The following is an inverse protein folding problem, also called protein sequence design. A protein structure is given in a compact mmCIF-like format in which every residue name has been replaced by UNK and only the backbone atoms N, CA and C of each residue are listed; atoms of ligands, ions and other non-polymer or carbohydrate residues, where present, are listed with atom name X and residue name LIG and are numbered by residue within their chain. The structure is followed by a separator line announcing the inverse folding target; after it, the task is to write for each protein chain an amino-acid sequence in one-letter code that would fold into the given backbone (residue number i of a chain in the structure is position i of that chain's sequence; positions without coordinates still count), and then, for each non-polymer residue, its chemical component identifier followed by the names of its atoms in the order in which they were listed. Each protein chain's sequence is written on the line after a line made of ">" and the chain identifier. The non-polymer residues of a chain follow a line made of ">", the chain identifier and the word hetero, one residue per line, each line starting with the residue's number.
data_IF_374836474128
#
_entry.id   IF_374836474128
#
_cell.length_a   1.000
_cell.length_b   1.000
_cell.length_c   1.000
_cell.angle_alpha   90.00
_cell.angle_beta   90.00
_cell.angle_gamma   90.00
#
_symmetry.space_group_name_H-M   'P 1'
#
loop_
_entity.id
_entity.type
_entity.pdbx_description
1 polymer ?
#
# COMPACT_ATOMS: atom_id res chain seq x y z
N UNK A 1 -2.48 26.41 -0.63
CA UNK A 1 -0.93 25.74 0.08
C UNK A 1 -1.07 25.63 1.25
N UNK A 2 -1.31 25.93 2.31
CA UNK A 2 -1.12 26.07 3.94
C UNK A 2 -1.46 24.79 4.22
N UNK A 3 -3.25 25.39 3.99
CA UNK A 3 -4.00 23.98 4.32
C UNK A 3 -3.51 22.73 3.60
N UNK A 4 -3.59 22.38 2.46
CA UNK A 4 -2.65 21.14 1.70
C UNK A 4 -1.64 20.66 2.69
N UNK A 5 -0.96 21.60 2.90
CA UNK A 5 0.50 21.38 3.75
C UNK A 5 0.11 20.79 5.17
N UNK A 6 -0.80 21.84 5.45
CA UNK A 6 -1.34 20.95 6.95
C UNK A 6 -1.92 19.65 6.63
N UNK A 7 -3.24 19.55 5.97
CA UNK A 7 -3.06 18.24 5.68
C UNK A 7 -2.11 17.00 5.58
N UNK A 8 -1.05 17.26 4.86
CA UNK A 8 -0.07 16.25 4.49
C UNK A 8 0.46 15.93 5.55
N UNK A 9 1.25 16.67 6.24
CA UNK A 9 1.59 16.96 7.15
C UNK A 9 1.28 15.94 8.64
N UNK A 10 -0.21 16.42 8.59
CA UNK A 10 -1.19 15.98 10.08
C UNK A 10 -1.01 14.24 9.70
N UNK A 11 -1.54 14.44 8.30
CA UNK A 11 -1.47 12.49 7.78
C UNK A 11 -0.08 11.95 8.24
N UNK A 12 0.81 12.45 7.93
CA UNK A 12 2.20 12.17 8.13
C UNK A 12 2.95 11.53 9.60
N UNK A 13 2.15 12.54 10.37
CA UNK A 13 2.46 12.73 11.93
C UNK A 13 1.45 11.80 12.35
N UNK A 14 0.29 10.89 11.65
CA UNK A 14 -0.54 9.59 12.38
C UNK A 14 0.25 8.90 12.07
N UNK A 15 1.90 8.48 11.42
CA UNK A 15 2.35 7.37 11.56
C UNK A 15 3.83 8.21 11.93
N UNK A 16 3.99 9.05 12.73
CA UNK A 16 5.10 9.58 13.68
C UNK A 16 6.24 9.32 12.30
N UNK A 17 5.73 9.88 11.35
CA UNK A 17 6.74 9.99 9.72
C UNK A 17 6.90 11.97 9.48
N UNK A 18 8.27 11.83 9.03
CA UNK A 18 8.62 12.86 8.75
C UNK A 18 8.76 12.80 6.96
N UNK A 19 8.95 13.99 6.24
CA UNK A 19 8.19 13.40 4.86
C UNK A 19 9.58 14.80 4.29
N UNK A 20 10.13 14.29 3.29
CA UNK A 20 11.37 14.98 2.49
C UNK A 20 10.16 16.34 1.84
N UNK A 21 10.89 17.33 1.29
CA UNK A 21 9.93 18.76 0.14
C UNK A 21 9.26 17.72 -0.92
N UNK A 22 10.09 16.61 -1.68
CA UNK A 22 9.75 15.91 -2.64
C UNK A 22 8.13 15.00 -2.04
N UNK A 23 8.33 14.85 -1.29
CA UNK A 23 7.34 13.60 -0.66
C UNK A 23 6.23 14.40 -0.25
N UNK A 24 6.30 16.12 0.46
CA UNK A 24 5.18 16.85 0.61
C UNK A 24 4.52 17.33 -0.66
N UNK A 25 5.54 17.76 -1.56
CA UNK A 25 4.95 17.97 -3.35
C UNK A 25 4.25 17.14 -3.74
N UNK A 26 4.84 15.28 -3.91
CA UNK A 26 4.02 14.52 -4.19
C UNK A 26 2.62 14.36 -3.79
N UNK A 27 2.42 14.85 -2.44
CA UNK A 27 1.06 14.05 -1.15
C UNK A 27 0.22 15.63 -1.40
N UNK A 28 0.23 16.26 -1.71
CA UNK A 28 -0.58 17.70 -1.48
C UNK A 28 -1.35 17.62 -2.56
N UNK A 29 -3.12 18.01 -2.32
CA UNK A 29 -3.84 18.13 -2.97
C UNK A 29 -4.26 19.43 -3.87
N UNK A 30 -2.90 19.96 -4.03
CA UNK A 30 -2.81 21.44 -4.65
C UNK A 30 -1.50 21.50 -5.69
N UNK A 31 -1.90 21.61 -6.90
CA UNK A 31 -0.86 22.02 -8.02
C UNK A 31 -0.23 22.97 -7.43
N UNK A 32 1.66 22.45 -7.46
CA UNK A 32 2.43 23.29 -7.35
C UNK A 32 3.96 23.12 -7.80
N UNK A 33 4.67 23.64 -7.48
CA UNK A 33 6.03 23.53 -7.94
C UNK A 33 6.82 23.15 -6.52
N UNK A 34 7.99 22.38 -6.70
CA UNK A 34 8.77 21.73 -5.04
C UNK A 34 9.06 22.74 -4.73
N UNK A 35 9.69 24.34 -5.21
CA UNK A 35 10.40 25.68 -5.00
C UNK A 35 9.42 26.26 -4.16
N UNK A 36 7.86 26.16 -4.71
CA UNK A 36 6.60 26.74 -3.43
C UNK A 36 6.34 25.86 -2.50
N UNK A 37 6.32 24.72 -2.28
CA UNK A 37 6.33 23.74 -1.72
C UNK A 37 7.23 24.39 -0.61
N UNK A 38 8.64 23.86 -0.60
CA UNK A 38 9.47 24.23 -0.13
C UNK A 38 9.49 25.94 1.21
N UNK A 39 9.35 27.28 0.47
CA UNK A 39 8.80 27.90 0.69
C UNK A 39 7.84 28.58 1.29
N UNK A 40 6.73 27.47 0.84
CA UNK A 40 5.93 28.00 1.74
C UNK A 40 5.69 26.96 3.60
N UNK A 41 6.52 25.78 3.34
CA UNK A 41 6.90 25.53 4.55
C UNK A 41 7.58 25.91 5.50
N UNK A 42 8.68 26.62 4.75
CA UNK A 42 9.38 27.64 5.71
C UNK A 42 8.56 28.89 5.87
N UNK A 43 7.59 29.44 5.39
CA UNK A 43 7.11 30.20 6.11
C UNK A 43 5.90 29.90 7.14
N UNK A 44 5.26 28.68 7.40
CA UNK A 44 4.18 27.97 8.14
C UNK A 44 4.67 27.98 9.37
N UNK A 45 3.78 28.44 10.40
CA UNK A 45 4.05 27.82 11.85
C UNK A 45 3.86 26.54 12.49
N UNK A 46 3.72 25.82 11.65
CA UNK A 46 2.99 24.53 11.99
C UNK A 46 3.88 23.32 11.17
N UNK A 47 4.82 23.95 10.36
CA UNK A 47 5.84 22.64 9.87
C UNK A 47 7.05 23.20 10.84
N UNK A 48 7.93 21.95 10.84
CA UNK A 48 9.22 22.05 11.70
C UNK A 48 9.78 21.03 10.95
N UNK A 49 11.29 21.45 10.02
CA UNK A 49 12.27 21.23 9.49
C UNK A 49 13.45 20.65 10.38
N UNK A 50 13.48 18.63 10.89
CA UNK A 50 14.59 18.48 11.41
C UNK A 50 15.99 17.30 10.34
N UNK A 51 16.32 17.74 10.59
CA UNK A 51 17.92 16.73 8.99
C UNK A 51 17.12 17.05 7.81
N UNK A 52 16.78 18.08 7.36
CA UNK A 52 16.07 18.05 6.36
C UNK A 52 14.88 17.49 5.79
N UNK A 53 14.49 17.10 6.98
CA UNK A 53 13.14 16.29 6.75
C UNK A 53 11.75 17.33 7.51
N UNK A 54 10.70 17.39 7.03
CA UNK A 54 9.52 18.07 7.21
C UNK A 54 8.34 17.24 8.25
N UNK A 55 7.96 17.95 9.42
CA UNK A 55 7.02 17.05 10.00
C UNK A 55 6.28 18.08 10.75
N UNK A 56 4.80 18.03 11.05
CA UNK A 56 3.87 18.46 11.33
C UNK A 56 4.07 19.04 13.29
N UNK A 57 4.27 20.11 13.57
CA UNK A 57 4.83 20.32 14.84
C UNK A 57 3.39 19.74 16.11
N UNK A 58 4.35 18.73 16.65
CA UNK A 58 3.25 18.15 17.36
C UNK A 58 4.23 17.62 18.63
N UNK A 59 3.77 17.83 19.82
CA UNK A 59 4.41 17.43 21.05
C UNK A 59 5.15 16.32 21.26
N UNK A 60 4.65 14.99 20.37
CA UNK A 60 4.65 13.58 20.46
C UNK A 60 5.59 13.35 19.45
N UNK A 61 6.43 14.02 18.34
CA UNK A 61 7.34 13.67 17.38
C UNK A 61 8.68 13.26 17.67
N UNK A 62 8.92 12.15 17.33
CA UNK A 62 10.47 11.28 18.13
C UNK A 62 11.28 11.02 16.86
N UNK A 63 12.16 11.99 16.17
CA UNK A 63 13.45 11.54 15.42
C UNK A 63 13.71 10.30 15.47
N UNK A 64 14.57 9.90 16.52
CA UNK A 64 15.05 8.41 17.02
C UNK A 64 14.24 7.34 16.43
N UNK A 65 12.57 7.42 16.34
CA UNK A 65 11.83 6.38 16.21
C UNK A 65 11.21 6.15 14.89
N UNK A 66 11.61 7.67 13.58
CA UNK A 66 11.87 8.04 12.60
C UNK A 66 12.74 6.92 11.81
N UNK A 67 14.34 6.94 12.53
CA UNK A 67 14.83 6.56 12.16
C UNK A 67 14.74 4.72 11.48
N UNK A 68 14.56 4.22 13.05
CA UNK A 68 14.41 2.66 13.71
C UNK A 68 13.43 2.10 12.34
N UNK A 69 12.43 3.30 12.07
CA UNK A 69 11.18 2.48 11.10
C UNK A 69 11.58 2.67 10.17
N UNK A 70 12.59 2.90 9.05
CA UNK A 70 13.30 3.42 7.92
C UNK A 70 13.92 2.62 8.36
N UNK A 71 14.95 1.74 8.81
CA UNK A 71 16.02 0.74 8.94
C UNK A 71 14.95 -0.34 8.90
N UNK A 72 13.87 -0.73 9.49
CA UNK A 72 12.87 -1.51 9.32
C UNK A 72 12.26 -1.49 8.53
N UNK A 73 11.25 -0.46 7.63
CA UNK A 73 10.86 -1.01 5.96
C UNK A 73 12.13 -1.24 5.30
N UNK A 74 13.11 -0.50 5.03
CA UNK A 74 14.42 -1.60 4.75
C UNK A 74 14.86 -2.91 4.78
N UNK A 75 15.10 -3.38 5.96
CA UNK A 75 15.14 -5.19 6.70
C UNK A 75 14.19 -5.86 5.80
N UNK A 76 12.45 -5.33 6.09
CA UNK A 76 11.54 -6.41 6.04
C UNK A 76 11.25 -6.48 4.64
N UNK A 77 12.24 -5.39 3.88
CA UNK A 77 11.82 -5.60 2.31
C UNK A 77 12.85 -6.68 1.86
N UNK A 78 14.23 -6.63 2.25
CA UNK A 78 15.20 -7.40 2.08
C UNK A 78 14.67 -9.30 2.58
N UNK A 79 13.89 -9.07 3.76
CA UNK A 79 13.95 -10.18 4.31
C UNK A 79 12.41 -11.08 3.29
N UNK A 80 11.70 -10.14 2.96
CA UNK A 80 10.59 -10.79 1.79
C UNK A 80 10.85 -10.78 0.67
N UNK A 81 12.10 -10.11 -0.25
CA UNK A 81 12.23 -9.81 -1.59
C UNK A 81 12.35 -10.91 -2.04
N UNK A 82 12.96 -12.48 -1.76
CA UNK A 82 12.88 -13.58 -2.49
C UNK A 82 11.61 -14.07 -3.00
N UNK A 83 10.91 -13.96 -1.70
CA UNK A 83 9.28 -14.67 -1.91
C UNK A 83 8.29 -13.77 -2.59
N UNK A 84 8.83 -12.33 -2.77
CA UNK A 84 7.66 -11.76 -3.46
C UNK A 84 8.16 -12.12 -5.11
N UNK A 85 9.75 -12.39 -5.30
CA UNK A 85 10.36 -12.91 -6.56
C UNK A 85 9.41 -14.31 -7.20
N UNK A 86 9.54 -15.19 -6.01
CA UNK A 86 8.86 -16.44 -6.40
C UNK A 86 7.21 -16.35 -6.23
N UNK A 87 6.60 -15.51 -5.64
CA UNK A 87 5.10 -15.31 -5.86
C UNK A 87 4.62 -14.51 -7.16
N UNK A 88 5.73 -13.53 -7.57
CA UNK A 88 5.53 -12.90 -8.83
C UNK A 88 5.86 -13.59 -10.20
N UNK A 89 6.91 -14.66 -9.96
CA UNK A 89 7.04 -15.43 -11.43
C UNK A 89 5.55 -16.62 -11.66
N UNK A 90 4.65 -16.49 -10.94
CA UNK A 90 3.37 -16.92 -11.62
C UNK A 90 3.00 -15.79 -12.19
N UNK A 91 2.61 -17.02 -13.81
CA UNK A 91 2.23 -16.08 -14.89
C UNK A 91 0.65 -15.44 -14.53
N UNK A 92 -0.22 -15.80 -13.48
CA UNK A 92 -1.42 -15.53 -13.19
C UNK A 92 -1.69 -14.27 -12.08
N UNK A 93 -0.35 -14.04 -11.27
CA UNK A 93 0.25 -12.25 -11.25
C UNK A 93 0.63 -11.42 -12.26
N UNK A 94 -0.37 -11.28 -12.74
CA UNK A 94 -0.23 -9.91 -14.08
C UNK A 94 0.25 -8.66 -13.22
N UNK A 95 0.35 -7.93 -12.16
CA UNK A 95 0.85 -7.14 -11.80
C UNK A 95 0.95 -7.36 -9.75
N UNK A 96 2.32 -6.98 -9.15
CA UNK A 96 2.50 -6.65 -7.50
C UNK A 96 3.10 -5.84 -7.68
N UNK A 97 2.98 -4.87 -6.59
CA UNK A 97 3.32 -4.14 -5.85
C UNK A 97 3.18 -3.92 -4.39
N UNK A 98 4.56 -3.62 -3.57
CA UNK A 98 4.44 -3.18 -2.46
C UNK A 98 3.45 -1.78 -2.04
N UNK A 99 2.17 -1.79 -1.08
CA UNK A 99 1.96 -0.86 -0.34
C UNK A 99 2.19 -0.51 1.13
N UNK A 100 1.66 0.74 1.68
CA UNK A 100 0.89 0.63 3.07
C UNK A 100 2.74 1.19 3.56
N UNK A 101 3.19 0.75 4.73
CA UNK A 101 3.81 1.80 5.40
C UNK A 101 5.11 1.47 4.61
N UNK A 102 5.48 0.06 4.53
CA UNK A 102 7.27 -0.24 3.48
C UNK A 102 6.91 0.65 2.64
N UNK A 103 5.92 0.78 1.47
CA UNK A 103 6.11 1.46 0.66
C UNK A 103 6.48 2.97 0.26
N UNK A 104 6.00 3.45 2.08
CA UNK A 104 6.13 5.06 2.74
C UNK A 104 7.51 4.90 3.41
N UNK A 105 8.21 4.23 3.01
CA UNK A 105 9.79 3.96 3.43
C UNK A 105 9.68 3.79 5.48
N UNK A 106 8.69 3.75 5.45
CA UNK A 106 8.80 3.11 7.31
C UNK A 106 8.06 2.13 7.85
N UNK A 107 8.24 1.15 8.48
CA UNK A 107 7.67 0.30 9.21
C UNK A 107 8.11 -0.15 11.01
N UNK A 108 7.01 -0.98 11.20
CA UNK A 108 6.67 -1.25 12.60
C UNK A 108 7.70 -2.38 12.92
N UNK A 109 8.80 -2.85 14.00
CA UNK A 109 9.52 -3.89 14.13
C UNK A 109 8.61 -5.37 14.05
N UNK A 110 7.28 -5.46 14.17
CA UNK A 110 6.27 -6.44 13.65
C UNK A 110 5.77 -6.09 12.67
N UNK A 111 6.07 -4.86 12.05
CA UNK A 111 4.91 -4.80 10.73
C UNK A 111 4.87 -5.73 9.57
N UNK A 112 3.80 -5.82 9.29
CA UNK A 112 3.92 -6.36 8.19
C UNK A 112 4.54 -5.64 6.56
N UNK A 113 4.12 -6.42 5.12
CA UNK A 113 4.61 -5.73 4.19
C UNK A 113 3.17 -5.82 3.08
N UNK A 114 2.65 -4.92 3.25
CA UNK A 114 1.43 -4.83 2.33
C UNK A 114 1.67 -4.75 0.89
N UNK A 115 0.64 -6.29 0.22
CA UNK A 115 1.00 -5.94 -1.15
C UNK A 115 -0.26 -5.87 -1.59
N UNK A 116 -0.22 -5.11 -3.31
CA UNK A 116 -1.56 -5.18 -4.01
C UNK A 116 -0.88 -6.32 -5.40
N UNK A 117 -1.52 -7.35 -5.17
CA UNK A 117 -1.58 -8.09 -6.66
C UNK A 117 -3.30 -8.38 -6.94
N UNK A 118 -2.09 -7.99 -8.41
CA UNK A 118 -3.62 -7.95 -9.64
C UNK A 118 -3.08 -9.13 -10.42
N UNK A 119 -4.44 -10.43 -10.24
CA UNK A 119 -4.61 -11.38 -10.63
C UNK A 119 -5.09 -11.43 -12.48
N UNK A 120 -4.94 -12.23 -12.95
CA UNK A 120 -5.45 -12.83 -14.01
C UNK A 120 -7.05 -13.19 -13.75
N UNK A 121 -8.09 -12.93 -14.80
CA UNK A 121 -9.51 -12.79 -14.62
C UNK A 121 -9.62 -14.16 -14.21
N UNK A 122 -10.57 -14.29 -12.82
CA UNK A 122 -11.06 -16.05 -12.27
C UNK A 122 -9.51 -16.65 -11.38
N UNK A 123 -8.19 -15.52 -11.03
CA UNK A 123 -7.61 -16.05 -10.25
C UNK A 123 -7.65 -15.96 -9.19
N UNK A 124 -8.44 -14.73 -8.66
CA UNK A 124 -7.86 -13.56 -7.45
C UNK A 124 -8.22 -14.58 -6.35
N UNK A 125 -9.04 -15.66 -5.64
CA UNK A 125 -8.91 -16.00 -4.66
C UNK A 125 -7.89 -17.39 -4.84
N UNK A 126 -7.43 -17.87 -5.80
CA UNK A 126 -6.61 -18.99 -6.05
C UNK A 126 -4.91 -18.11 -5.70
N UNK A 127 -4.63 -17.08 -6.01
CA UNK A 127 -3.67 -16.12 -5.99
C UNK A 127 -3.22 -15.80 -4.83
N UNK A 128 -4.47 -15.16 -3.53
CA UNK A 128 -4.40 -15.11 -2.70
C UNK A 128 -3.93 -16.26 -1.52
N UNK A 129 -4.62 -17.29 -2.35
CA UNK A 129 -4.11 -18.97 -1.54
C UNK A 129 -2.59 -18.98 -1.51
N UNK A 130 -2.28 -18.78 -3.01
CA UNK A 130 -0.74 -19.03 -3.04
C UNK A 130 0.34 -18.19 -2.08
N UNK A 131 -0.63 -16.55 -2.32
CA UNK A 131 0.43 -15.98 -1.18
C UNK A 131 0.78 -16.17 0.33
N UNK A 132 -0.93 -16.36 0.62
CA UNK A 132 -0.66 -16.80 2.17
C UNK A 132 -0.14 -18.37 2.23
N UNK A 133 0.08 -19.00 1.08
CA UNK A 133 0.44 -20.22 1.85
C UNK A 133 1.75 -19.79 1.34
N UNK A 134 2.48 -19.35 0.80
CA UNK A 134 4.15 -18.81 0.87
C UNK A 134 4.34 -18.16 2.11
N UNK A 135 3.34 -17.19 2.25
CA UNK A 135 3.60 -16.51 3.91
C UNK A 135 3.89 -17.95 5.28
N UNK A 136 3.16 -18.42 5.20
CA UNK A 136 3.60 -19.52 5.91
C UNK A 136 4.52 -20.39 5.78
N UNK A 137 5.28 -20.97 4.70
CA UNK A 137 5.16 -22.10 4.33
C UNK A 137 6.76 -21.74 4.13
N UNK A 138 7.64 -20.80 3.22
CA UNK A 138 8.79 -20.40 2.32
C UNK A 138 9.43 -19.03 3.82
N UNK A 139 10.52 -19.41 4.05
CA UNK A 139 11.51 -18.89 4.76
C UNK A 139 11.64 -17.66 4.03
N UNK A 140 11.32 -16.63 4.91
CA UNK A 140 11.53 -14.91 4.74
C UNK A 140 9.71 -14.62 3.99
N UNK A 141 8.91 -15.52 4.19
CA UNK A 141 7.28 -15.36 3.90
C UNK A 141 6.77 -14.67 4.84
N UNK A 142 7.24 -14.79 6.40
CA UNK A 142 6.37 -14.32 7.19
C UNK A 142 5.28 -13.21 7.33
N UNK A 143 5.84 -11.90 6.95
CA UNK A 143 5.55 -10.49 6.90
C UNK A 143 4.77 -10.11 5.99
N UNK A 144 4.40 -11.08 4.68
CA UNK A 144 3.72 -10.85 3.48
C UNK A 144 2.10 -10.96 3.59
N UNK A 145 1.38 -9.83 3.67
CA UNK A 145 -0.09 -9.45 3.85
C UNK A 145 -0.47 -9.00 2.29
N UNK A 146 -1.23 -10.32 2.03
CA UNK A 146 -1.95 -10.11 0.14
C UNK A 146 -3.41 -9.05 1.05
N UNK A 147 -2.98 -7.91 0.65
CA UNK A 147 -4.06 -7.16 1.73
C UNK A 147 -5.22 -6.92 0.51
N UNK A 148 -4.72 -6.54 -0.48
CA UNK A 148 -5.53 -6.05 -1.77
C UNK A 148 -5.41 -7.04 -3.09
N UNK A 149 -5.85 -7.80 -2.94
CA UNK A 149 -5.78 -8.82 -4.63
C UNK A 149 -7.03 -8.44 -5.71
N UNK A 150 -6.78 -7.84 -6.66
CA UNK A 150 -7.78 -7.86 -7.37
C UNK A 150 -7.66 -8.40 -8.70
N UNK A 151 -8.97 -8.45 -9.56
CA UNK A 151 -8.70 -8.83 -10.86
C UNK A 151 -8.28 -8.00 -12.07
N UNK A 152 -7.91 -8.36 -12.86
CA UNK A 152 -6.93 -7.22 -14.12
C UNK A 152 -8.07 -6.44 -14.70
N UNK A 153 -9.62 -7.08 -15.02
CA UNK A 153 -10.88 -6.83 -15.38
C UNK A 153 -11.24 -5.98 -14.42
N UNK A 154 -10.76 -5.62 -13.10
CA UNK A 154 -11.65 -4.81 -12.33
C UNK A 154 -9.93 -3.77 -11.38
N UNK A 155 -9.91 -3.75 -12.26
CA UNK A 155 -9.45 -2.35 -11.51
C UNK A 155 -9.61 -0.81 -10.64
N UNK A 156 -11.11 -0.88 -10.65
CA UNK A 156 -11.68 0.36 -10.39
C UNK A 156 -11.56 0.52 -8.73
N UNK A 157 -11.00 1.74 -8.23
CA UNK A 157 -11.14 1.93 -6.47
C UNK A 157 -12.01 2.96 -6.29
N UNK A 158 -12.37 2.91 -5.20
CA UNK A 158 -13.50 3.82 -4.69
C UNK A 158 -12.38 5.39 -4.16
N UNK A 159 -12.99 6.29 -5.24
CA UNK A 159 -12.16 7.65 -4.77
C UNK A 159 -12.12 7.91 -3.38
N UNK A 160 -11.01 8.55 -3.14
CA UNK A 160 -10.59 8.97 -1.88
C UNK A 160 -9.37 10.03 -2.23
N UNK A 161 -8.76 10.91 -1.33
CA UNK A 161 -7.73 11.41 -1.20
C UNK A 161 -6.56 10.04 0.10
N UNK A 162 -7.66 9.45 0.62
CA UNK A 162 -6.84 8.44 1.21
C UNK A 162 -6.03 7.35 0.14
N UNK A 163 -7.14 6.38 -0.75
CA UNK A 163 -7.17 5.78 -1.69
C UNK A 163 -6.04 6.65 -2.62
N UNK A 164 -6.23 7.65 -2.97
CA UNK A 164 -4.67 8.61 -4.11
C UNK A 164 -3.82 8.25 -3.72
N UNK A 165 -3.38 8.33 -2.15
CA UNK A 165 -2.14 8.68 -1.36
C UNK A 165 -1.67 7.04 -1.44
N UNK A 166 -2.33 6.08 -1.28
CA UNK A 166 -1.68 4.51 -1.01
C UNK A 166 -1.47 4.30 -2.80
N UNK A 167 -2.35 5.02 -3.93
CA UNK A 167 -1.55 4.63 -5.22
C UNK A 167 -0.49 5.40 -5.39
N UNK A 168 -0.14 6.71 -4.97
CA UNK A 168 1.03 7.67 -4.87
C UNK A 168 2.03 6.59 -4.49
N UNK A 169 1.70 5.99 -3.04
CA UNK A 169 3.08 5.38 -2.41
C UNK A 169 3.62 4.05 -3.21
N UNK A 170 2.66 3.37 -4.08
CA UNK A 170 2.97 1.76 -4.43
C UNK A 170 3.73 2.00 -5.41
N UNK A 171 4.91 1.01 -4.56
CA UNK A 171 6.10 0.67 -5.79
C UNK A 171 5.77 -0.61 -6.18
N UNK A 172 6.21 -0.28 -7.47
CA UNK A 172 5.75 -1.88 -8.25
C UNK A 172 6.93 -2.78 -8.18
N UNK A 173 6.58 -3.91 -8.00
CA UNK A 173 7.65 -5.33 -8.51
C UNK A 173 7.45 -5.92 -10.00
N UNK A 174 6.56 -5.98 -10.20
CA UNK A 174 6.40 -7.03 -11.85
C UNK A 174 4.62 -6.29 -11.88
N UNK A 175 4.83 -6.02 -13.59
CA UNK A 175 3.71 -5.52 -14.52
C UNK A 175 3.70 -3.72 -14.46
N UNK A 176 4.48 -3.14 -14.38
CA UNK A 176 4.27 -2.03 -14.78
C UNK A 176 2.98 -1.07 -15.19
N UNK A 177 2.74 -1.91 -16.46
CA UNK A 177 1.79 -1.38 -17.62
C UNK A 177 0.77 -1.77 -16.91
N UNK A 178 0.04 -2.79 -15.62
CA UNK A 178 -0.94 -2.58 -15.42
C UNK A 178 -1.21 -1.95 -14.55
N UNK A 179 -0.20 -1.30 -13.61
CA UNK A 179 -0.89 -0.49 -12.74
C UNK A 179 -0.64 0.97 -13.34
N UNK A 180 -0.14 1.39 -14.56
CA UNK A 180 -0.60 2.49 -15.37
C UNK A 180 -1.71 2.59 -15.70
N UNK A 181 -2.64 1.09 -16.05
CA UNK A 181 -3.85 0.88 -16.43
C UNK A 181 -4.92 1.34 -15.56
N UNK A 182 -4.36 0.66 -14.28
CA UNK A 182 -4.88 1.28 -13.04
C UNK A 182 -5.47 2.71 -12.81
N UNK A 183 -3.85 3.22 -12.97
CA UNK A 183 -3.91 4.73 -12.49
C UNK A 183 -5.06 5.39 -13.83
N UNK A 184 -4.80 4.95 -14.89
CA UNK A 184 -5.95 5.28 -16.06
C UNK A 184 -7.63 5.20 -15.37
N UNK A 185 -7.37 3.96 -15.31
CA UNK A 185 -8.97 3.59 -14.65
C UNK A 185 -9.64 4.42 -13.68
N UNK A 186 -8.52 5.31 -13.17
CA UNK A 186 -8.80 5.81 -11.52
C UNK A 186 -8.46 7.13 -11.49
N UNK A 187 -9.01 7.85 -12.69
CA UNK A 187 -8.23 9.19 -12.97
C UNK A 187 -9.01 10.38 -11.93
N UNK A 188 -9.81 10.11 -11.04
CA UNK A 188 -9.88 10.87 -9.64
C UNK A 188 -8.27 10.82 -8.95
N UNK A 189 -7.62 10.31 -9.25
CA UNK A 189 -6.06 9.88 -8.99
C UNK A 189 -5.48 11.68 -8.70
N UNK A 190 -5.53 11.84 -10.18
CA UNK A 190 -4.61 13.20 -10.53
C UNK A 190 -5.77 14.45 -10.38
N UNK A 191 -6.51 13.84 -9.72
CA UNK A 191 -7.62 15.21 -9.10
C UNK A 191 -7.61 15.33 -7.79
N UNK A 192 -7.18 14.74 -7.13
CA UNK A 192 -6.78 14.64 -6.05
C UNK A 192 -5.39 14.73 -5.18
N UNK A 193 -4.53 14.04 -6.23
CA UNK A 193 -3.15 14.45 -5.59
C UNK A 193 -2.13 14.58 -7.39
N UNK A 194 -2.56 16.23 -7.81
CA UNK A 194 -1.87 16.82 -9.07
C UNK A 194 -0.96 16.34 -9.52
N UNK A 195 -0.21 16.60 -8.53
CA UNK A 195 1.72 16.20 -8.22
C UNK A 195 2.20 15.02 -8.06
N UNK A 196 1.25 14.05 -7.99
CA UNK A 196 1.31 12.85 -7.87
C UNK A 196 2.05 12.16 -9.11
N UNK A 197 2.83 11.02 -9.17
CA UNK A 197 3.16 9.97 -10.52
C UNK A 197 3.09 8.49 -9.67
N UNK A 198 2.92 7.69 -10.13
CA UNK A 198 3.45 6.27 -9.61
C UNK A 198 4.89 6.08 -9.48
N UNK A 199 5.72 5.43 -8.55
CA UNK A 199 6.73 5.65 -7.92
C UNK A 199 7.37 4.46 -9.06
N UNK A 200 8.96 4.57 -8.70
CA UNK A 200 9.77 3.79 -9.76
C UNK A 200 9.60 2.56 -8.89
N UNK A 201 10.00 1.86 -10.43
CA UNK A 201 9.75 -0.10 -9.80
C UNK A 201 10.55 -0.83 -8.58
N UNK A 202 10.64 -1.16 -7.76
CA UNK A 202 11.67 -1.81 -7.33
C UNK A 202 12.26 -3.27 -7.74
N UNK A 203 13.45 -3.39 -7.56
CA UNK A 203 14.22 -4.49 -8.25
C UNK A 203 13.93 -6.08 -6.98
N UNK A 204 13.79 -7.08 -7.82
CA UNK A 204 13.38 -8.01 -7.50
C UNK A 204 14.82 -9.17 -7.34
N UNK A 205 15.30 -9.54 -6.05
CA UNK A 205 16.40 -10.54 -6.22
C UNK A 205 15.70 -11.84 -6.88
N UNK A 206 16.76 -13.08 -6.70
CA UNK A 206 16.12 -14.04 -7.29
C UNK A 206 15.01 -14.72 -6.61
N UNK A 207 14.25 -15.50 -7.26
CA UNK A 207 13.02 -16.40 -6.22
C UNK A 207 13.45 -17.38 -5.02
N UNK A 208 12.92 -17.24 -4.11
CA UNK A 208 13.32 -18.35 -3.33
C UNK A 208 13.31 -19.45 -3.49
N UNK A 209 12.39 -20.17 -4.42
CA UNK A 209 12.45 -21.46 -5.14
C UNK A 209 11.38 -21.30 -6.15
N UNK A 210 11.15 -22.39 -6.16
CA UNK A 210 9.85 -23.29 -7.13
C UNK A 210 8.64 -22.95 -6.51
N UNK A 211 7.48 -22.76 -7.64
CA UNK A 211 6.22 -23.11 -7.47
C UNK A 211 5.89 -24.08 -6.65
N UNK A 212 5.12 -24.12 -5.68
CA UNK A 212 4.78 -25.43 -4.98
C UNK A 212 3.96 -26.53 -5.97
N UNK A 213 3.87 -27.85 -6.00
CA UNK A 213 3.87 -28.66 -6.64
C UNK A 213 2.18 -28.81 -7.14
N UNK A 214 1.29 -28.05 -6.29
CA UNK A 214 -0.50 -28.08 -6.23
C UNK A 214 -0.68 -26.65 -6.91
N UNK A 215 0.13 -25.68 -7.15
CA UNK A 215 0.04 -25.04 -8.36
C UNK A 215 -0.27 -24.61 -9.34
N UNK A 216 0.46 -25.71 -9.98
CA UNK A 216 0.18 -26.03 -11.15
C UNK A 216 -1.18 -26.75 -11.24
N UNK A 217 -1.53 -27.37 -10.89
CA UNK A 217 -2.95 -27.86 -10.51
C UNK A 217 -4.33 -26.73 -10.65
N UNK A 218 -4.02 -26.27 -9.52
CA UNK A 218 -4.24 -24.50 -9.53
C UNK A 218 -4.48 -24.00 -10.63
N UNK A 219 -3.52 -23.69 -11.86
CA UNK A 219 -3.39 -22.70 -12.71
C UNK A 219 -4.31 -23.79 -14.15
N UNK A 220 -4.59 -25.25 -13.66
CA UNK A 220 -5.50 -25.62 -15.18
C UNK A 220 -7.08 -25.35 -15.19
N UNK A 221 -7.20 -25.14 -16.32
CA UNK A 221 -8.57 -24.28 -16.40
C UNK A 221 -10.17 -25.36 -15.76
N UNK A 222 -9.90 -26.62 -15.62
CA UNK A 222 -11.25 -26.91 -14.98
C UNK A 222 -10.57 -27.29 -13.61
N UNK A 223 -10.01 -27.86 -13.17
CA UNK A 223 -9.93 -27.59 -11.64
C UNK A 223 -9.71 -26.59 -11.02
N UNK A 224 -8.50 -25.60 -11.97
CA UNK A 224 -8.49 -24.01 -11.02
C UNK A 224 -10.11 -23.62 -11.25
N UNK A 225 -10.74 -23.71 -12.15
CA UNK A 225 -12.46 -22.75 -12.33
C UNK A 225 -13.00 -23.29 -10.88
N UNK A 226 -13.35 -24.74 -10.63
CA UNK A 226 -13.66 -24.89 -9.42
C UNK A 226 -13.39 -24.37 -8.14
N UNK A 227 -11.76 -24.90 -8.00
CA UNK A 227 -11.33 -24.38 -6.94
C UNK A 227 -11.08 -22.85 -6.36
N UNK A 228 -11.06 -21.93 -7.81
CA UNK A 228 -12.03 -20.41 -7.52
C UNK A 228 -13.19 -20.07 -6.73
N UNK A 229 -14.00 -21.01 -7.21
CA UNK A 229 -15.37 -21.25 -6.93
C UNK A 229 -15.35 -21.77 -5.43
N UNK A 230 -14.77 -22.37 -5.34
CA UNK A 230 -14.51 -23.23 -4.18
C UNK A 230 -14.05 -22.26 -3.22
N UNK A 231 -12.82 -21.79 -2.94
CA UNK A 231 -12.12 -20.98 -2.30
C UNK A 231 -12.32 -19.68 -1.76
N UNK A 232 -13.16 -19.06 -3.19
CA UNK A 232 -13.83 -17.48 -3.19
C UNK A 232 -15.49 -17.58 -2.16
N UNK A 233 -15.98 -18.93 -2.33
CA UNK A 233 -17.43 -19.09 -1.83
C UNK A 233 -17.21 -19.30 0.02
N UNK A 234 -15.59 -20.01 0.44
CA UNK A 234 -15.76 -20.41 1.51
C UNK A 234 -14.92 -19.01 2.02
N UNK A 235 -14.12 -18.46 1.80
CA UNK A 235 -13.49 -17.25 2.25
C UNK A 235 -14.47 -15.85 2.52
N UNK A 236 -15.17 -15.65 1.34
CA UNK A 236 -15.75 -14.75 1.46
C UNK A 236 -16.90 -14.73 2.44
N UNK A 237 -17.49 -16.31 2.78
CA UNK A 237 -18.43 -16.04 3.95
C UNK A 237 -17.22 -16.02 4.94
N UNK A 238 -16.65 -16.53 5.00
CA UNK A 238 -15.38 -15.88 6.75
C UNK A 238 -15.56 -14.57 6.69
N UNK A 239 -14.75 -13.90 5.77
CA UNK A 239 -14.36 -13.01 5.99
C UNK A 239 -15.35 -11.71 6.25
N UNK A 240 -16.41 -11.96 5.21
CA UNK A 240 -17.87 -11.39 5.72
C UNK A 240 -18.18 -11.68 7.47
N UNK A 241 -17.79 -12.51 7.62
CA UNK A 241 -18.96 -12.84 9.36
C UNK A 241 -17.89 -12.59 10.34
N UNK A 242 -16.53 -12.04 9.73
CA UNK A 242 -15.28 -11.78 11.09
C UNK A 242 -15.13 -10.10 10.77
N UNK A 243 -15.45 -9.51 9.42
CA UNK A 243 -15.18 -8.06 9.45
C UNK A 243 -16.29 -7.38 10.04
N UNK A 244 -15.68 -6.09 10.95
CA UNK A 244 -15.99 -5.25 11.21
C UNK A 244 -15.82 -3.79 10.55
N UNK A 245 -15.72 -3.91 9.03
CA UNK A 245 -14.96 -2.64 8.78
C UNK A 245 -15.83 -2.87 7.64
N UNK A 246 -16.83 -1.51 7.53
CA UNK A 246 -17.83 -1.03 5.72
C UNK A 246 -16.18 -0.75 4.70
N UNK A 247 -15.13 -0.83 4.89
CA UNK A 247 -13.93 -0.25 4.33
C UNK A 247 -14.00 -1.43 3.00
N UNK A 248 -14.16 -2.93 3.51
CA UNK A 248 -13.80 -4.13 3.23
C UNK A 248 -14.74 -4.31 2.34
N UNK A 249 -13.63 -5.32 1.11
CA UNK A 249 -14.47 -5.67 -0.68
C UNK A 249 -14.34 -6.88 -0.65
N UNK A 250 -15.12 -7.71 -0.42
CA UNK A 250 -14.91 -9.04 -0.36
C UNK A 250 -15.68 -9.70 -1.77
N UNK A 251 -15.42 -10.02 -2.99
CA UNK A 251 -16.01 -10.30 -3.76
C UNK A 251 -15.24 -11.37 -4.91
N UNK A 252 -15.75 -11.96 -5.68
CA UNK A 252 -15.02 -13.46 -6.82
C UNK A 252 -13.91 -12.27 -7.74
N UNK A 253 -14.13 -11.35 -7.80
CA UNK A 253 -12.95 -10.54 -8.23
C UNK A 253 -12.40 -9.79 -7.76
N UNK A 254 -12.38 -9.29 -6.65
CA UNK A 254 -11.63 -8.43 -5.47
C UNK A 254 -11.57 -9.31 -4.16
N UNK A 255 -10.49 -9.02 -3.80
CA UNK A 255 -10.37 -9.24 -2.00
C UNK A 255 -9.38 -7.78 -1.70
N UNK A 256 -10.31 -7.17 -1.08
CA UNK A 256 -9.90 -5.89 -0.44
C UNK A 256 -10.24 -6.09 1.15
N UNK A 257 -8.61 -6.45 1.85
CA UNK A 257 -8.63 -6.56 3.19
C UNK A 257 -8.32 -4.90 3.89
N UNK A 258 -9.36 -4.24 4.70
CA UNK A 258 -8.65 -3.34 5.67
C UNK A 258 -9.27 -3.91 7.07
N UNK A 259 -7.67 -4.60 7.27
CA UNK A 259 -8.21 -4.64 9.00
C UNK A 259 -8.06 -3.86 10.04
N UNK A 260 -9.57 -3.81 10.30
CA UNK A 260 -10.13 -3.37 11.54
C UNK A 260 -10.31 -1.03 11.20
N UNK A 261 -10.28 -1.10 10.26
CA UNK A 261 -11.63 0.11 9.55
C UNK A 261 -9.76 1.34 9.45
N UNK A 262 -8.97 1.18 8.99
CA UNK A 262 -7.66 1.86 8.84
C UNK A 262 -7.98 3.33 8.16
N UNK A 263 -8.85 3.18 7.40
CA UNK A 263 -8.83 4.48 6.62
C UNK A 263 -9.79 5.76 7.86
N UNK A 264 -10.40 5.16 8.49
CA UNK A 264 -11.43 5.86 9.45
C UNK A 264 -10.73 6.15 10.83
N UNK A 265 -9.97 5.23 11.78
CA UNK A 265 -9.11 5.37 12.39
C UNK A 265 -7.69 6.85 12.10
N UNK A 266 -7.24 6.42 10.55
CA UNK A 266 -6.54 7.35 10.50
C UNK A 266 -6.85 9.13 10.02
N UNK A 267 -8.18 9.13 9.57
CA UNK A 267 -9.47 10.24 9.63
C UNK A 267 -9.36 10.78 10.73
N UNK A 268 -9.75 10.06 11.95
CA UNK A 268 -9.85 10.39 12.80
C UNK A 268 -8.68 10.57 13.57
N UNK A 269 -7.58 10.32 13.77
CA UNK A 269 -6.09 10.86 14.16
C UNK A 269 -5.63 12.16 13.67
N UNK A 270 -6.06 12.01 12.30
CA UNK A 270 -5.62 13.46 11.84
C UNK A 270 -6.38 14.41 11.89
N UNK A 271 -7.88 14.14 12.60
CA UNK A 271 -8.41 15.05 12.58
C UNK A 271 -8.67 15.45 14.52
N UNK A 272 -7.99 14.94 15.26
CA UNK A 272 -7.02 15.24 16.11
C UNK A 272 -5.57 15.90 16.65
N UNK A 273 -4.85 15.26 15.47
CA UNK A 273 -3.49 16.15 15.47
C UNK A 273 -4.11 17.30 14.96
N UNK A 274 -4.82 17.89 14.32
CA UNK A 274 -5.45 18.97 13.42
C UNK A 274 -5.46 20.35 14.16
N UNK A 275 -6.23 19.63 15.45
CA UNK A 275 -6.99 20.45 16.33
C UNK A 275 -6.04 20.86 17.63
N UNK A 276 -4.92 19.83 18.13
CA UNK A 276 -3.72 19.98 18.99
C UNK A 276 -2.66 21.00 18.01
N UNK A 277 -2.24 20.96 16.74
CA UNK A 277 -1.58 22.05 16.09
C UNK A 277 -2.29 23.77 15.82
N UNK A 278 -3.77 23.78 15.93
CA UNK A 278 -4.21 24.98 16.29
C UNK A 278 -4.39 25.69 17.56
N UNK A 279 -3.92 24.93 18.67
CA UNK A 279 -3.97 25.66 19.65
C UNK A 279 -2.60 25.93 20.23
#
# INVERSE_FOLDING_TARGET
>A
MFEALRDVLAWAAVFNHALSVEEVHRYISEKASEAEVERALHESSFAVCTEEMWHFKTASFDGSWNEHRRANASLHLHEIGSVLAQLAASPTVEALAITGSVAAGVNDADGDVDLLIVARPGHVWRVRALAIYLQHNVAGGGRMCPNMVLSRDNLDLRPSVYAARELAMMRPLKGEHVFQEMIAHNAWFSEHLPNAAMREALSMPSPSGGMPWWWAVMRSPFAGRWAERWESGRRIRELRATTRSDETTYSRDRCIGHENAHRSRIEHSMAQILKEGTS
#
